data_IF_331108135343
#
_entry.id   IF_331108135343
#
_cell.length_a   1.000
_cell.length_b   1.000
_cell.length_c   1.000
_cell.angle_alpha   90.00
_cell.angle_beta   90.00
_cell.angle_gamma   90.00
#
_symmetry.space_group_name_H-M   'P 1'
#
loop_
_entity.id
_entity.type
_entity.pdbx_description
1 polymer ?
#
# COMPACT_ATOMS: atom_id res chain seq x y z
N UNK A 1 -37.45 -6.13 9.93
CA UNK A 1 -36.14 -6.53 10.65
C UNK A 1 -35.32 -6.33 10.12
N UNK A 2 -33.97 -5.56 10.16
CA UNK A 2 -33.08 -5.72 8.97
C UNK A 2 -31.93 -6.15 10.20
N UNK A 3 -31.31 -7.53 9.67
CA UNK A 3 -30.34 -7.74 10.03
C UNK A 3 -28.88 -7.01 9.55
N UNK A 4 -27.93 -6.82 10.58
CA UNK A 4 -27.00 -5.69 10.35
C UNK A 4 -26.03 -6.29 10.04
N UNK A 5 -25.54 -6.26 8.77
CA UNK A 5 -24.73 -7.01 8.05
C UNK A 5 -22.90 -6.96 8.31
N UNK A 6 -22.34 -7.08 8.88
CA UNK A 6 -21.12 -7.17 9.44
C UNK A 6 -20.15 -7.45 8.46
N UNK A 7 -19.82 -6.50 7.98
CA UNK A 7 -18.84 -6.16 6.86
C UNK A 7 -17.35 -6.34 7.43
N UNK A 8 -16.47 -7.35 7.62
CA UNK A 8 -15.30 -7.29 8.35
C UNK A 8 -14.15 -7.23 7.00
N UNK A 9 -13.66 -5.87 7.30
CA UNK A 9 -12.39 -5.72 6.65
C UNK A 9 -11.04 -6.74 7.42
N UNK A 10 -10.34 -7.50 6.48
CA UNK A 10 -9.04 -8.09 7.52
C UNK A 10 -7.82 -7.16 6.17
N UNK A 11 -6.65 -6.96 7.11
CA UNK A 11 -5.72 -6.06 6.64
C UNK A 11 -5.26 -6.81 5.29
N UNK A 12 -5.32 -8.00 5.31
CA UNK A 12 -4.80 -8.85 3.64
C UNK A 12 -5.67 -7.59 2.72
N UNK A 13 -6.95 -7.82 2.55
CA UNK A 13 -8.22 -6.85 2.24
C UNK A 13 -7.99 -5.93 1.63
N UNK A 14 -7.43 -5.32 3.18
CA UNK A 14 -6.70 -3.71 2.88
C UNK A 14 -5.32 -3.68 2.47
N UNK A 15 -4.30 -4.44 2.43
CA UNK A 15 -3.32 -4.23 1.42
C UNK A 15 -3.47 -4.04 0.05
N UNK A 16 -4.14 -5.10 -0.15
CA UNK A 16 -4.75 -5.54 -1.23
C UNK A 16 -5.44 -4.18 -2.34
N UNK A 17 -5.98 -3.61 -1.38
CA UNK A 17 -6.94 -2.11 -2.28
C UNK A 17 -5.97 -1.09 -2.21
N UNK A 18 -5.32 -1.24 -0.86
CA UNK A 18 -4.03 -0.23 -1.37
C UNK A 18 -2.84 -0.35 -2.67
N UNK A 19 -2.37 -1.07 -2.51
CA UNK A 19 -1.91 -1.54 -3.48
C UNK A 19 -2.06 -1.14 -4.78
N UNK A 20 -3.41 -1.77 -5.16
CA UNK A 20 -4.11 -1.11 -6.01
C UNK A 20 -4.06 0.08 -6.70
N UNK A 21 -4.31 1.27 -5.54
CA UNK A 21 -4.33 2.47 -5.47
C UNK A 21 -3.05 3.17 -5.58
N UNK A 22 -1.77 2.40 -5.33
CA UNK A 22 -0.33 2.56 -5.34
C UNK A 22 -0.45 3.02 -6.57
N UNK A 23 -0.92 1.73 -7.57
CA UNK A 23 -0.51 1.22 -8.77
C UNK A 23 -0.77 2.69 -9.67
N UNK A 24 -2.05 3.26 -9.47
CA UNK A 24 -2.63 4.02 -10.38
C UNK A 24 -2.07 5.78 -10.23
N UNK A 25 -1.07 5.50 -9.44
CA UNK A 25 -0.39 7.12 -9.16
C UNK A 25 0.83 7.12 -9.84
N UNK A 26 0.68 8.13 -10.82
CA UNK A 26 1.51 8.27 -11.79
C UNK A 26 3.45 8.36 -11.34
N UNK A 27 4.18 7.67 -11.91
CA UNK A 27 5.72 7.33 -11.23
C UNK A 27 5.82 6.46 -10.08
N UNK A 28 4.66 5.28 -9.59
CA UNK A 28 4.65 4.14 -9.45
C UNK A 28 4.64 3.34 -10.57
N UNK A 29 5.84 2.78 -10.75
CA UNK A 29 5.86 1.68 -11.93
C UNK A 29 6.01 0.17 -11.63
N UNK A 30 6.10 -0.40 -9.92
CA UNK A 30 5.91 -1.60 -9.75
C UNK A 30 6.03 -1.62 -7.88
N UNK A 31 5.73 -2.41 -7.49
CA UNK A 31 5.91 -2.40 -5.78
C UNK A 31 6.96 -3.87 -5.82
N UNK A 32 7.84 -4.17 -4.88
CA UNK A 32 8.45 -5.06 -4.49
C UNK A 32 8.09 -5.65 -3.26
N UNK A 33 8.51 -6.68 -2.83
CA UNK A 33 7.67 -7.15 -1.35
C UNK A 33 9.44 -6.82 -0.11
N UNK A 34 8.55 -6.57 1.34
CA UNK A 34 9.43 -5.78 2.39
C UNK A 34 10.31 -6.85 2.71
N UNK A 35 10.07 -8.21 2.55
CA UNK A 35 11.53 -8.74 2.98
C UNK A 35 12.31 -8.77 2.12
N UNK A 36 14.14 -7.94 1.87
CA UNK A 36 15.21 -8.64 1.33
C UNK A 36 15.27 -10.16 0.85
N UNK A 37 14.98 -11.63 2.43
CA UNK A 37 14.93 -12.74 1.30
C UNK A 37 14.24 -13.09 0.66
N UNK A 38 12.79 -12.73 0.60
CA UNK A 38 12.01 -12.62 -0.45
C UNK A 38 12.68 -12.36 -1.93
N UNK A 39 13.22 -11.25 -2.15
CA UNK A 39 13.46 -10.23 -3.26
C UNK A 39 14.96 -11.22 -4.23
N UNK A 40 15.44 -11.84 -3.77
CA UNK A 40 16.77 -13.10 -4.47
C UNK A 40 15.91 -14.08 -4.99
N UNK A 41 14.57 -14.99 -4.44
CA UNK A 41 13.95 -15.28 -4.92
C UNK A 41 12.74 -15.23 -5.83
N UNK A 42 12.29 -14.21 -6.12
CA UNK A 42 10.84 -13.97 -6.92
C UNK A 42 11.38 -13.36 -7.89
N UNK A 43 12.31 -13.24 -8.93
CA UNK A 43 11.97 -13.45 -9.98
C UNK A 43 11.31 -14.38 -10.82
N UNK A 44 11.21 -15.55 -10.05
CA UNK A 44 10.55 -16.79 -10.61
C UNK A 44 9.22 -17.20 -9.90
N UNK A 45 8.36 -16.50 -9.25
CA UNK A 45 7.14 -16.92 -8.81
C UNK A 45 5.94 -15.56 -8.91
N UNK A 46 4.72 -16.34 -9.59
CA UNK A 46 3.53 -15.72 -9.69
C UNK A 46 3.67 -13.96 -8.42
N UNK A 47 3.22 -13.27 -9.01
CA UNK A 47 3.34 -11.69 -8.10
C UNK A 47 1.54 -11.84 -7.37
N UNK A 48 1.72 -12.21 -6.21
CA UNK A 48 0.38 -12.08 -5.33
C UNK A 48 -0.39 -10.64 -5.48
N UNK A 49 -1.72 -10.59 -5.36
CA UNK A 49 -2.49 -8.88 -4.52
C UNK A 49 -1.89 -8.89 -3.51
N UNK A 50 -1.41 -7.50 -3.07
CA UNK A 50 -0.93 -6.85 -1.74
C UNK A 50 0.99 -7.36 -1.97
N UNK A 51 1.58 -7.37 -2.97
CA UNK A 51 2.97 -7.29 -2.60
C UNK A 51 3.57 -6.37 -2.28
N UNK A 52 4.54 -5.71 -1.44
CA UNK A 52 4.85 -4.51 -0.94
C UNK A 52 4.29 -3.56 -0.76
N UNK A 53 2.64 -3.87 0.32
CA UNK A 53 1.93 -3.49 1.16
C UNK A 53 2.08 -3.88 2.47
N UNK A 54 2.59 -3.64 3.37
CA UNK A 54 2.14 -4.04 4.64
C UNK A 54 1.37 -3.10 5.65
N UNK A 55 0.27 -3.22 6.24
CA UNK A 55 -0.64 -2.79 6.94
C UNK A 55 -0.89 -3.43 8.34
N UNK A 56 -0.36 -2.55 9.35
CA UNK A 56 -0.02 -3.00 10.77
C UNK A 56 -1.88 -2.20 11.72
N UNK A 57 -2.37 -2.48 12.26
CA UNK A 57 -3.00 -1.48 13.60
C UNK A 57 -2.31 -1.01 14.08
N UNK A 58 -2.88 0.54 14.50
CA UNK A 58 -2.17 1.11 15.15
C UNK A 58 -2.06 1.19 16.65
N UNK A 59 -0.97 0.78 17.36
CA UNK A 59 -0.57 0.71 18.86
C UNK A 59 -1.25 1.45 19.85
N UNK A 60 -1.78 2.99 19.04
CA UNK A 60 -1.94 4.23 19.94
C UNK A 60 -2.88 4.77 19.59
N UNK A 61 -3.93 4.36 18.54
CA UNK A 61 -5.02 4.55 18.14
C UNK A 61 -5.96 3.46 17.51
N UNK A 62 -6.61 3.00 18.37
CA UNK A 62 -7.41 1.69 17.69
C UNK A 62 -8.66 1.84 16.69
N UNK A 63 -8.30 0.66 15.54
CA UNK A 63 -9.16 1.33 14.72
C UNK A 63 -8.57 1.92 13.11
N UNK A 64 -7.40 2.35 13.52
CA UNK A 64 -6.36 3.22 12.61
C UNK A 64 -5.51 1.80 12.59
N UNK A 65 -4.56 2.37 10.86
CA UNK A 65 -3.73 1.20 10.58
C UNK A 65 -3.06 2.39 10.12
N UNK A 66 -1.51 1.86 10.55
CA UNK A 66 -0.48 2.49 9.69
C UNK A 66 -0.07 1.07 8.60
N UNK A 67 1.02 2.06 7.42
CA UNK A 67 1.22 1.32 5.88
C UNK A 67 2.42 1.58 5.88
N UNK A 68 2.98 0.56 5.36
CA UNK A 68 4.34 0.64 4.74
C UNK A 68 4.44 0.38 3.30
N UNK A 69 5.00 0.91 2.50
CA UNK A 69 4.97 0.99 1.10
C UNK A 69 6.31 0.77 0.22
N UNK A 70 6.44 -0.07 -0.17
CA UNK A 70 7.34 -0.49 -1.32
C UNK A 70 7.59 -0.90 -2.45
N UNK A 71 8.29 0.42 -3.26
CA UNK A 71 7.47 0.94 -4.22
C UNK A 71 9.13 1.10 -5.47
N UNK A 72 8.68 0.39 -6.11
CA UNK A 72 9.54 1.00 -7.70
C UNK A 72 9.55 2.17 -8.25
N UNK A 73 10.16 3.17 -8.77
CA UNK A 73 9.30 4.85 -9.32
C UNK A 73 10.33 4.77 -10.46
N UNK A 74 9.11 5.36 -11.25
CA UNK A 74 9.97 5.63 -12.76
C UNK A 74 11.47 6.57 -12.21
N UNK A 75 12.58 6.48 -13.34
CA UNK A 75 13.36 7.82 -13.08
C UNK A 75 12.94 9.29 -13.51
N UNK A 76 13.35 10.20 -12.94
CA UNK A 76 12.98 11.47 -12.97
C UNK A 76 12.01 11.82 -11.88
N UNK A 77 11.27 10.71 -11.33
CA UNK A 77 9.99 10.90 -10.58
C UNK A 77 10.54 11.74 -8.89
N UNK A 78 9.85 12.88 -8.66
CA UNK A 78 10.01 13.67 -7.54
C UNK A 78 9.56 12.87 -6.59
N UNK A 79 10.37 12.78 -5.58
CA UNK A 79 9.37 11.39 -4.90
C UNK A 79 9.04 12.09 -3.70
N UNK A 80 9.39 13.68 -3.31
CA UNK A 80 8.31 14.01 -2.30
C UNK A 80 7.28 14.29 -2.62
N UNK A 81 6.36 15.06 -3.94
CA UNK A 81 5.68 15.06 -4.41
C UNK A 81 4.68 13.82 -4.65
N UNK A 82 5.25 12.55 -4.78
CA UNK A 82 4.98 11.36 -5.13
C UNK A 82 4.62 10.75 -3.83
N UNK A 83 4.99 10.49 -2.95
CA UNK A 83 4.87 10.70 -1.24
C UNK A 83 3.64 11.02 -1.04
N UNK A 84 3.66 12.98 -1.11
CA UNK A 84 1.86 13.26 -1.18
C UNK A 84 0.86 12.66 -1.45
N UNK A 85 0.73 12.53 -3.21
CA UNK A 85 -0.05 11.87 -3.84
C UNK A 85 -0.84 10.78 -3.58
N UNK A 86 0.79 9.66 -3.03
CA UNK A 86 0.70 8.72 -2.14
C UNK A 86 -0.31 8.69 -0.41
N UNK A 87 -0.11 9.23 -0.29
CA UNK A 87 -1.05 9.49 1.03
C UNK A 87 -2.13 10.00 0.98
N UNK A 88 -2.30 11.03 0.01
CA UNK A 88 -3.94 11.25 -0.26
C UNK A 88 -4.73 10.52 -0.73
N UNK A 89 -3.97 9.97 -1.81
CA UNK A 89 -5.05 8.21 -2.48
C UNK A 89 -5.06 7.18 -1.65
N UNK A 90 -4.60 6.78 -0.73
CA UNK A 90 -4.46 5.96 0.19
C UNK A 90 -5.04 6.08 1.35
N UNK A 91 -5.22 7.52 1.88
CA UNK A 91 -5.87 7.92 2.75
C UNK A 91 -7.91 7.91 2.20
N UNK A 92 -7.71 8.40 1.38
CA UNK A 92 -9.04 8.64 0.40
C UNK A 92 -9.83 7.13 0.55
N UNK A 93 -9.10 6.12 -0.17
CA UNK A 93 -9.47 4.73 -0.49
C UNK A 93 -9.73 4.13 0.62
N UNK A 94 -9.07 4.20 1.62
CA UNK A 94 -8.96 3.57 3.27
C UNK A 94 -10.32 4.08 3.70
N UNK A 95 -10.46 5.12 4.09
CA UNK A 95 -11.53 5.86 4.47
C UNK A 95 -12.87 5.07 3.83
N UNK A 96 -13.36 5.82 2.18
CA UNK A 96 -14.13 5.50 1.61
C UNK A 96 -14.81 3.92 1.17
N UNK A 97 -13.27 3.76 0.59
CA UNK A 97 -13.76 1.91 0.02
C UNK A 97 -13.97 0.78 1.54
N UNK A 98 -12.91 1.34 2.30
CA UNK A 98 -12.49 0.37 3.45
C UNK A 98 -12.91 0.46 4.63
N UNK A 99 -13.63 1.92 4.73
CA UNK A 99 -14.48 2.33 6.26
C UNK A 99 -13.50 2.48 7.37
N UNK A 100 -12.15 2.36 7.13
CA UNK A 100 -10.71 2.74 8.03
C UNK A 100 -9.71 4.68 7.78
N UNK A 101 -9.48 4.45 8.91
CA UNK A 101 -8.24 5.45 8.50
C UNK A 101 -7.39 5.20 9.00
N UNK A 102 -6.39 5.88 8.39
CA UNK A 102 -4.78 5.65 7.87
C UNK A 102 -4.20 6.42 8.93
N UNK A 103 -3.42 6.08 10.28
CA UNK A 103 -2.52 6.56 10.81
C UNK A 103 -1.43 7.32 10.86
N UNK A 104 -0.54 6.61 9.52
CA UNK A 104 0.51 6.59 8.96
C UNK A 104 1.06 6.31 7.70
N UNK A 105 1.38 6.97 6.72
CA UNK A 105 1.61 6.39 5.27
C UNK A 105 3.05 6.75 5.29
N UNK A 106 4.21 4.96 4.91
CA UNK A 106 5.15 5.41 4.80
C UNK A 106 5.08 4.71 3.80
N UNK A 107 6.32 5.17 2.74
CA UNK A 107 6.99 5.20 1.49
C UNK A 107 8.53 4.71 1.23
N UNK A 108 8.54 3.59 1.15
CA UNK A 108 10.36 2.98 0.86
C UNK A 108 10.80 2.84 -0.74
N UNK A 109 11.30 3.79 -0.95
CA UNK A 109 11.77 3.65 -2.62
C UNK A 109 12.71 2.57 -2.37
N UNK A 110 12.12 1.17 -3.33
CA UNK A 110 13.43 -0.14 -3.40
C UNK A 110 14.15 0.32 -4.46
N UNK A 111 13.48 1.18 -5.46
CA UNK A 111 14.54 0.82 -7.10
C UNK A 111 13.89 2.18 -7.93
N UNK A 112 14.61 2.06 -8.75
CA UNK A 112 14.11 3.30 -10.06
C UNK A 112 14.27 2.56 -10.85
N UNK A 113 13.21 2.36 -11.98
CA UNK A 113 13.37 2.04 -13.54
C UNK A 113 13.75 3.08 -14.40
N UNK A 114 14.89 3.07 -14.94
CA UNK A 114 15.35 4.06 -16.24
C UNK A 114 14.61 2.66 -17.18
N UNK A 115 13.69 3.88 -18.05
CA UNK A 115 13.25 3.36 -19.47
C UNK A 115 14.66 2.98 -20.58
#
# INVERSE_FOLDING_TARGET
MRVPGRVVLTEAALASLLALVAHEVPGVVGMAPASLKDQVGRILRRQEAGEGVVVRPDPQSPGRYQVDLYVVLAYGTRVPALAEALGERLAYAARHLGGVELSQVRVHVVGVRCG
#
